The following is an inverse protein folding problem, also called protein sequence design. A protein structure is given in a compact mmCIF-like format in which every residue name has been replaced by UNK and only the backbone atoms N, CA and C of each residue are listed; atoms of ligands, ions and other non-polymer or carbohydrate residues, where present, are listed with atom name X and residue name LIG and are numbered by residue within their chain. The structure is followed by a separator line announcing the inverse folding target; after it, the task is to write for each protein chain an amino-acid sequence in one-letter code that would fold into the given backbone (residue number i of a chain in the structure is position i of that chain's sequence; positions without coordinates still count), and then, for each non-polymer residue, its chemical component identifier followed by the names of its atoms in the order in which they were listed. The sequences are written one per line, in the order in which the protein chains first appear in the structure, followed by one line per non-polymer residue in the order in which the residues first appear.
data_IF_676554059565
#
_entry.id   IF_676554059565
#
_cell.length_a   1.000
_cell.length_b   1.000
_cell.length_c   1.000
_cell.angle_alpha   90.00
_cell.angle_beta   90.00
_cell.angle_gamma   90.00
#
_symmetry.space_group_name_H-M   'P 1'
#
loop_
_entity.id
_entity.type
_entity.pdbx_description
1 polymer ?
#
# COMPACT_ATOMS: atom_id res chain seq x y z
N UNK A 1 15.04 -13.91 -17.44
CA UNK A 1 16.45 -14.04 -16.56
C UNK A 1 15.50 -14.43 -15.16
N UNK A 2 16.31 -15.23 -14.48
CA UNK A 2 15.28 -15.17 -13.09
C UNK A 2 14.45 -13.99 -12.36
N UNK A 3 13.55 -14.85 -11.78
CA UNK A 3 12.53 -13.36 -10.71
C UNK A 3 13.42 -13.13 -10.05
N UNK A 4 12.90 -12.02 -9.95
CA UNK A 4 13.70 -10.47 -8.67
C UNK A 4 12.50 -10.62 -8.15
N UNK A 5 12.98 -10.73 -6.43
CA UNK A 5 11.89 -10.94 -5.83
C UNK A 5 12.35 -9.95 -4.33
N UNK A 6 11.35 -9.01 -3.97
CA UNK A 6 11.43 -7.63 -2.85
C UNK A 6 10.75 -8.67 -1.71
N UNK A 7 11.47 -8.55 -0.66
CA UNK A 7 10.60 -8.88 0.89
C UNK A 7 10.92 -7.99 1.40
N UNK A 8 10.02 -6.90 1.92
CA UNK A 8 9.65 -5.92 3.07
C UNK A 8 8.74 -6.88 4.23
N UNK A 9 9.40 -6.82 5.70
CA UNK A 9 9.17 -7.15 6.86
C UNK A 9 8.97 -5.58 7.65
N UNK A 10 8.19 -5.81 8.51
CA UNK A 10 8.37 -4.96 9.33
C UNK A 10 9.43 -5.59 10.51
N UNK A 11 10.61 -4.59 11.02
CA UNK A 11 11.32 -4.90 11.91
C UNK A 11 10.44 -4.37 13.50
N UNK A 12 9.84 -6.10 14.01
CA UNK A 12 9.25 -5.67 15.29
C UNK A 12 9.97 -6.32 16.73
N UNK A 13 9.90 -6.32 17.68
CA UNK A 13 10.11 -6.70 18.83
C UNK A 13 9.81 -7.87 19.30
N UNK A 14 8.80 -8.19 18.89
CA UNK A 14 7.98 -9.57 19.02
C UNK A 14 8.63 -10.82 18.19
N UNK A 15 8.29 -12.03 18.99
CA UNK A 15 9.14 -13.32 18.47
C UNK A 15 8.62 -13.96 17.53
N UNK A 16 7.35 -13.32 17.32
CA UNK A 16 6.37 -13.96 16.60
C UNK A 16 6.85 -13.81 15.06
N UNK A 17 6.63 -12.40 14.70
CA UNK A 17 7.40 -11.92 13.50
C UNK A 17 8.87 -12.29 13.32
N UNK A 18 9.76 -12.33 14.01
CA UNK A 18 11.20 -12.97 13.63
C UNK A 18 10.76 -14.34 13.21
N UNK A 19 9.29 -15.30 14.36
CA UNK A 19 9.71 -16.73 13.79
C UNK A 19 9.23 -16.91 12.03
N UNK A 20 7.72 -15.80 11.99
CA UNK A 20 7.86 -15.96 10.74
C UNK A 20 8.71 -15.29 9.06
N UNK A 21 9.90 -14.36 9.80
CA UNK A 21 10.87 -14.13 8.81
C UNK A 21 11.34 -15.35 8.23
N UNK A 22 12.22 -16.53 9.72
CA UNK A 22 12.59 -17.61 9.29
C UNK A 22 11.88 -18.32 8.72
N UNK A 23 10.64 -18.68 8.80
CA UNK A 23 9.70 -19.38 8.16
C UNK A 23 9.90 -19.06 6.37
N UNK A 24 9.65 -17.81 6.30
CA UNK A 24 9.21 -17.28 4.82
C UNK A 24 10.69 -17.28 4.24
N UNK A 25 12.26 -17.07 4.98
CA UNK A 25 13.54 -17.09 4.49
C UNK A 25 13.50 -18.80 4.24
N UNK A 26 13.40 -19.79 5.18
CA UNK A 26 13.20 -20.64 4.58
C UNK A 26 12.81 -21.26 3.06
N UNK A 27 11.63 -21.04 3.01
CA UNK A 27 10.79 -21.54 2.14
C UNK A 27 11.42 -20.69 0.56
N UNK A 28 11.93 -19.30 0.90
CA UNK A 28 12.58 -18.64 -0.04
C UNK A 28 13.82 -19.09 -0.68
N UNK A 29 14.81 -19.98 0.71
CA UNK A 29 16.22 -19.96 0.40
C UNK A 29 16.06 -21.43 -0.66
N UNK A 30 15.09 -22.12 -0.53
CA UNK A 30 14.77 -23.65 -0.84
C UNK A 30 14.75 -23.27 -2.22
N UNK A 31 13.72 -22.23 -2.93
CA UNK A 31 13.03 -21.79 -4.19
C UNK A 31 14.47 -21.04 -4.81
N UNK A 32 15.35 -20.72 -4.63
CA UNK A 32 16.85 -19.91 -4.94
C UNK A 32 17.50 -21.34 -5.42
N UNK A 33 17.41 -22.01 -4.47
CA UNK A 33 18.08 -23.68 -4.71
C UNK A 33 17.53 -24.10 -6.18
N UNK A 34 16.41 -24.27 -6.03
CA UNK A 34 15.21 -24.91 -7.39
C UNK A 34 15.00 -24.49 -8.53
N UNK A 35 15.16 -22.38 -8.64
CA UNK A 35 14.79 -22.19 -9.51
C UNK A 35 15.52 -20.72 -10.30
N UNK A 36 16.70 -20.87 -8.81
CA UNK A 36 17.40 -19.67 -9.52
C UNK A 36 17.03 -18.54 -9.20
N UNK A 37 15.82 -17.94 -8.49
CA UNK A 37 15.40 -16.73 -8.39
C UNK A 37 16.11 -16.05 -7.46
N UNK A 38 16.34 -14.50 -7.76
CA UNK A 38 17.19 -13.44 -6.84
C UNK A 38 16.21 -13.18 -5.75
N UNK A 39 16.54 -13.15 -4.56
CA UNK A 39 16.05 -12.35 -3.16
C UNK A 39 16.14 -11.28 -3.00
N UNK A 40 15.78 -10.44 -2.45
CA UNK A 40 16.13 -8.91 -1.82
C UNK A 40 15.41 -8.90 -0.39
N UNK A 41 16.06 -8.98 0.68
CA UNK A 41 15.05 -8.70 2.05
C UNK A 41 15.38 -7.05 2.72
N UNK A 42 14.15 -6.11 3.11
CA UNK A 42 14.27 -4.73 3.79
C UNK A 42 13.61 -4.67 4.72
N UNK A 43 13.83 -4.22 5.60
CA UNK A 43 13.33 -3.49 6.65
C UNK A 43 12.32 -2.42 6.61
N UNK A 44 11.14 -2.39 6.51
CA UNK A 44 9.95 -1.60 6.10
C UNK A 44 10.38 0.00 5.91
N UNK A 45 11.48 0.25 7.23
CA UNK A 45 11.87 1.58 7.14
C UNK A 45 12.89 2.03 7.25
N UNK A 46 13.06 1.49 6.02
CA UNK A 46 14.21 1.78 5.18
C UNK A 46 14.17 1.14 3.82
N UNK A 47 13.58 0.84 3.21
CA UNK A 47 12.36 0.86 1.54
C UNK A 47 12.43 2.43 1.02
N UNK A 48 12.69 2.71 0.02
CA UNK A 48 12.36 3.77 -1.12
C UNK A 48 11.95 3.01 -2.19
N UNK A 49 11.23 4.32 -2.84
CA UNK A 49 10.78 3.77 -4.33
C UNK A 49 11.67 3.10 -5.04
N UNK A 50 12.44 3.32 -4.97
CA UNK A 50 13.56 2.68 -6.26
C UNK A 50 13.34 1.47 -5.60
N UNK A 51 13.83 0.79 -4.41
CA UNK A 51 13.82 -0.73 -4.39
C UNK A 51 12.47 -1.48 -5.04
N UNK A 52 11.28 -0.74 -5.74
CA UNK A 52 10.14 -1.78 -5.52
C UNK A 52 10.39 -1.69 -7.84
N UNK A 53 11.35 -0.65 -8.33
CA UNK A 53 11.74 -0.49 -9.82
C UNK A 53 12.12 -1.79 -10.28
N UNK A 54 11.31 -2.74 -11.41
CA UNK A 54 11.90 -3.94 -12.28
C UNK A 54 12.00 -5.08 -11.27
N UNK A 55 11.13 -4.90 -9.98
CA UNK A 55 10.90 -6.50 -9.46
C UNK A 55 9.76 -7.07 -10.31
N UNK A 56 9.57 -8.61 -10.16
CA UNK A 56 9.18 -9.58 -10.74
C UNK A 56 7.33 -9.44 -9.77
N UNK A 57 8.06 -9.44 -8.34
CA UNK A 57 7.33 -9.95 -7.42
C UNK A 57 7.78 -9.41 -6.15
N UNK A 58 7.03 -8.29 -5.23
CA UNK A 58 6.96 -8.07 -3.55
C UNK A 58 6.01 -8.82 -2.98
N UNK A 59 7.26 -9.54 -2.03
CA UNK A 59 6.52 -10.02 -0.85
C UNK A 59 6.48 -9.05 0.51
N UNK A 60 5.20 -8.89 1.05
CA UNK A 60 4.96 -7.98 2.18
C UNK A 60 4.97 -8.64 3.55
N UNK A 61 5.74 -8.77 3.95
CA UNK A 61 5.58 -9.87 5.33
C UNK A 61 4.98 -9.02 6.90
N UNK A 62 3.70 -8.64 7.08
CA UNK A 62 3.36 -8.07 8.74
C UNK A 62 1.51 -8.58 8.26
N UNK A 63 1.24 -7.11 9.05
CA UNK A 63 -0.27 -7.27 8.66
C UNK A 63 -0.90 -5.60 7.62
N UNK A 64 -1.82 -5.42 7.92
CA UNK A 64 -2.30 -4.34 7.06
C UNK A 64 -1.70 -2.94 7.19
N UNK A 65 -1.14 -2.76 8.30
CA UNK A 65 -0.60 -1.38 8.56
C UNK A 65 0.91 -1.77 7.96
N UNK A 66 1.23 -2.34 7.75
CA UNK A 66 2.04 -2.44 6.84
C UNK A 66 2.48 -2.03 5.20
N UNK A 67 1.40 -2.83 5.08
CA UNK A 67 0.91 -2.63 3.30
C UNK A 67 0.88 -1.15 3.08
N UNK A 68 -0.50 -1.03 3.51
CA UNK A 68 -1.16 0.56 3.61
C UNK A 68 0.05 1.41 3.47
N UNK A 69 0.97 1.27 4.47
CA UNK A 69 2.14 2.34 4.39
C UNK A 69 3.71 2.20 3.65
N UNK A 70 3.50 1.19 2.52
CA UNK A 70 4.40 1.20 1.51
C UNK A 70 4.01 1.27 0.45
N UNK A 71 2.35 0.68 0.28
CA UNK A 71 1.78 1.11 -1.02
C UNK A 71 1.34 1.94 -1.67
N UNK A 72 2.19 3.34 -1.38
CA UNK A 72 2.13 4.98 -2.19
C UNK A 72 3.23 4.52 -2.80
N UNK A 73 4.41 3.62 -2.39
CA UNK A 73 5.68 3.80 -2.96
C UNK A 73 5.95 2.32 -4.04
N UNK A 74 5.06 1.72 -3.90
CA UNK A 74 5.18 0.97 -5.33
C UNK A 74 4.06 0.93 -6.87
N UNK A 75 4.65 0.64 -7.51
CA UNK A 75 4.63 1.19 -8.87
C UNK A 75 3.17 0.35 -9.31
N UNK A 76 2.30 0.95 -10.67
CA UNK A 76 1.32 -0.37 -10.92
C UNK A 76 1.53 -1.47 -11.13
N UNK A 77 2.74 -1.65 -12.11
CA UNK A 77 2.95 -2.72 -12.94
C UNK A 77 3.86 -3.91 -11.90
N UNK A 78 4.19 -3.32 -10.84
CA UNK A 78 4.97 -4.70 -9.31
C UNK A 78 4.01 -5.15 -9.14
N UNK A 79 3.47 -6.77 -9.24
CA UNK A 79 2.47 -7.47 -8.65
C UNK A 79 3.01 -7.59 -6.70
N UNK A 80 1.92 -7.11 -5.52
CA UNK A 80 2.01 -7.60 -4.68
C UNK A 80 2.01 -8.62 -3.69
N UNK A 81 2.23 -9.62 -3.38
CA UNK A 81 1.98 -10.37 -2.13
C UNK A 81 2.29 -9.91 -0.78
N UNK A 82 1.10 -9.91 0.25
CA UNK A 82 1.00 -9.80 1.22
C UNK A 82 0.98 -10.95 2.23
N UNK A 83 2.47 -11.22 3.12
CA UNK A 83 1.81 -12.59 4.01
C UNK A 83 1.47 -11.93 5.45
N UNK A 84 0.99 -12.28 5.97
CA UNK A 84 0.06 -12.18 7.75
C UNK A 84 1.49 -12.75 8.30
N UNK A 85 2.07 -12.29 9.37
CA UNK A 85 2.75 -12.85 10.02
C UNK A 85 2.54 -12.97 11.05
N UNK A 86 1.55 -12.80 12.20
CA UNK A 86 0.65 -13.06 13.28
C UNK A 86 -1.01 -13.53 12.75
N UNK A 87 -1.26 -14.38 11.85
CA UNK A 87 -2.60 -14.82 11.65
C UNK A 87 -3.66 -14.59 13.52
N UNK A 88 -4.70 -14.84 12.89
CA UNK A 88 -5.62 -14.56 14.01
C UNK A 88 -5.89 -16.08 14.20
N UNK A 89 -5.77 -16.68 13.23
CA UNK A 89 -6.60 -18.49 13.58
C UNK A 89 -5.57 -18.91 14.56
N UNK A 90 -3.98 -17.92 14.54
CA UNK A 90 -3.24 -18.75 15.37
C UNK A 90 -2.92 -18.44 17.06
N UNK A 91 -3.49 -17.35 16.95
CA UNK A 91 -3.11 -16.45 18.27
C UNK A 91 -4.66 -15.45 18.52
N UNK A 92 -5.29 -15.20 19.44
CA UNK A 92 -5.96 -14.37 19.63
C UNK A 92 -5.82 -13.21 19.51
N UNK A 93 -4.56 -12.61 19.83
CA UNK A 93 -4.23 -10.95 19.86
C UNK A 93 -3.45 -11.43 17.96
N UNK A 94 -3.44 -12.01 17.36
CA UNK A 94 -3.14 -11.50 15.80
C UNK A 94 -3.93 -10.70 15.25
N UNK A 95 -3.74 -10.83 13.92
CA UNK A 95 -4.32 -9.60 12.94
C UNK A 95 -5.27 -10.72 12.13
N UNK A 96 -6.11 -10.08 11.66
CA UNK A 96 -7.28 -10.25 10.56
C UNK A 96 -6.36 -10.28 9.45
N UNK A 97 -5.84 -9.52 8.55
CA UNK A 97 -5.51 -9.32 7.34
C UNK A 97 -6.31 -9.08 5.93
N UNK A 98 -6.59 -7.90 6.19
CA UNK A 98 -7.98 -7.93 5.24
C UNK A 98 -7.14 -7.87 3.50
N UNK A 99 -5.80 -6.97 3.55
CA UNK A 99 -4.89 -7.27 2.65
C UNK A 99 -4.16 -8.06 2.34
N UNK A 100 -3.69 -8.91 3.32
CA UNK A 100 -3.14 -10.05 3.68
C UNK A 100 -3.52 -11.03 2.31
N UNK A 101 -3.24 -11.70 1.30
CA UNK A 101 -3.36 -12.69 0.70
C UNK A 101 -2.76 -14.47 0.92
N UNK A 102 -1.82 -14.08 2.06
CA UNK A 102 -1.07 -15.62 2.76
C UNK A 102 -0.84 -15.47 3.62
N UNK A 103 -0.66 -16.82 4.22
CA UNK A 103 0.17 -16.26 5.80
C UNK A 103 0.94 -17.77 5.88
N UNK A 104 2.42 -17.93 6.82
CA UNK A 104 3.42 -18.44 6.73
C UNK A 104 3.03 -19.81 6.79
N UNK A 105 1.57 -20.26 7.03
CA UNK A 105 1.30 -21.89 6.63
C UNK A 105 1.40 -22.16 5.34
N UNK A 106 0.45 -21.56 4.38
CA UNK A 106 -0.18 -21.33 3.25
C UNK A 106 1.32 -20.81 1.99
N UNK A 107 2.45 -19.83 2.51
CA UNK A 107 3.27 -19.40 1.56
C UNK A 107 4.01 -20.11 0.52
N UNK A 108 4.43 -21.41 0.99
CA UNK A 108 5.39 -22.08 0.26
C UNK A 108 4.78 -22.45 -1.04
N UNK A 109 3.31 -22.49 -0.94
CA UNK A 109 2.26 -22.86 -2.16
C UNK A 109 2.34 -22.19 -2.89
N UNK A 110 1.53 -20.65 -2.10
CA UNK A 110 1.18 -19.50 -2.73
C UNK A 110 2.22 -18.71 -3.28
N UNK A 111 3.84 -18.75 -2.97
CA UNK A 111 4.70 -18.15 -3.24
C UNK A 111 5.30 -18.89 -4.73
N UNK A 112 4.60 -20.24 -4.91
CA UNK A 112 5.37 -20.37 -6.02
C UNK A 112 3.74 -20.56 -7.40
N UNK A 113 2.90 -20.25 -6.58
CA UNK A 113 1.49 -19.66 -7.64
C UNK A 113 1.45 -18.49 -7.65
N UNK A 114 1.96 -17.84 -7.27
CA UNK A 114 2.50 -16.56 -7.33
C UNK A 114 3.42 -16.39 -8.73
N UNK A 115 4.45 -16.64 -8.58
CA UNK A 115 5.65 -16.63 -9.41
C UNK A 115 5.61 -17.39 -10.73
N UNK A 116 4.88 -18.55 -10.69
CA UNK A 116 4.31 -18.78 -11.97
C UNK A 116 2.66 -18.57 -12.56
N UNK A 117 2.59 -17.40 -12.04
CA UNK A 117 1.13 -16.64 -12.61
C UNK A 117 0.13 -17.22 -12.81
N UNK A 118 -0.64 -18.00 -11.65
CA UNK A 118 -1.18 -18.93 -11.72
C UNK A 118 -2.77 -18.37 -10.83
N UNK A 119 -2.26 -17.28 -9.37
CA UNK A 119 -3.06 -17.18 -8.81
C UNK A 119 -3.44 -15.87 -9.04
N UNK A 120 -4.28 -15.55 -8.14
CA UNK A 120 -5.78 -14.40 -8.55
C UNK A 120 -4.68 -13.29 -8.76
N UNK A 121 -4.86 -12.34 -9.35
CA UNK A 121 -4.33 -10.85 -9.10
C UNK A 121 -5.58 -9.91 -9.47
N UNK A 122 -5.75 -9.54 -7.66
CA UNK A 122 -7.00 -8.58 -7.58
C UNK A 122 -6.33 -7.16 -7.79
N UNK A 123 -7.02 -6.09 -8.59
CA UNK A 123 -6.91 -4.66 -8.93
C UNK A 123 -7.39 -4.08 -7.29
N UNK A 124 -6.29 -3.41 -6.97
CA UNK A 124 -7.07 -2.54 -5.61
C UNK A 124 -7.01 -1.05 -6.31
N UNK A 125 -8.09 -0.18 -5.91
CA UNK A 125 -8.11 0.84 -6.53
C UNK A 125 -7.41 1.90 -5.81
N UNK A 126 -6.67 3.00 -6.02
CA UNK A 126 -5.97 3.57 -5.51
C UNK A 126 -6.61 5.22 -5.80
N UNK A 127 -6.88 6.01 -4.29
CA UNK A 127 -7.41 7.32 -4.21
C UNK A 127 -5.63 8.60 -4.88
N UNK A 128 -5.91 9.29 -6.02
CA UNK A 128 -4.36 10.12 -6.08
C UNK A 128 -5.37 12.05 -6.38
N UNK A 129 -4.70 12.38 -5.89
CA UNK A 129 -5.15 14.28 -5.82
C UNK A 129 -4.24 14.67 -6.79
N UNK A 130 -5.15 15.92 -7.90
CA UNK A 130 -4.56 16.52 -8.29
C UNK A 130 -4.69 18.03 -7.99
N UNK A 131 -3.66 18.32 -7.47
CA UNK A 131 -3.88 20.15 -6.50
C UNK A 131 -3.21 21.03 -7.62
N UNK A 132 -4.30 21.83 -7.89
CA UNK A 132 -4.35 22.98 -9.10
C UNK A 132 -3.75 24.32 -7.57
N UNK A 133 -2.62 24.77 -7.67
CA UNK A 133 -2.03 25.94 -6.83
C UNK A 133 -2.85 26.95 -7.83
N UNK A 134 -3.08 28.13 -6.67
CA UNK A 134 -3.64 29.63 -7.40
C UNK A 134 -2.33 30.16 -8.45
N UNK A 135 -1.26 29.90 -8.28
CA UNK A 135 -0.63 30.10 -9.48
C UNK A 135 -0.35 29.48 -10.86
N UNK A 136 -1.27 28.31 -10.56
CA UNK A 136 -1.59 27.65 -11.77
C UNK A 136 -0.97 26.39 -11.64
N UNK A 137 -0.15 26.28 -10.99
CA UNK A 137 1.08 25.23 -10.46
C UNK A 137 0.00 23.48 -10.64
N UNK A 138 -0.02 22.33 -11.16
CA UNK A 138 -0.72 21.33 -11.26
C UNK A 138 0.60 20.58 -10.13
N UNK A 139 0.17 19.65 -8.73
CA UNK A 139 0.98 18.39 -8.66
C UNK A 139 -0.15 17.59 -8.21
N UNK A 140 0.71 16.31 -8.39
CA UNK A 140 0.47 15.26 -7.81
C UNK A 140 0.60 14.89 -6.74
N UNK A 141 -0.36 14.20 -5.77
CA UNK A 141 0.06 13.60 -5.03
C UNK A 141 0.54 12.07 -5.19
N UNK A 142 1.25 11.32 -4.03
CA UNK A 142 1.71 10.04 -4.01
C UNK A 142 0.26 9.50 -4.05
N UNK A 143 -0.11 7.89 -5.00
CA UNK A 143 -1.48 6.96 -4.80
C UNK A 143 -1.86 6.93 -3.35
N UNK A 144 -2.90 7.07 -2.59
CA UNK A 144 -3.04 6.69 -0.83
C UNK A 144 -4.00 4.97 -1.27
N UNK A 145 -3.72 3.89 -0.67
CA UNK A 145 -4.71 2.74 -0.71
C UNK A 145 -5.91 2.89 0.18
N UNK A 146 -6.10 3.61 1.06
CA UNK A 146 -7.54 3.79 1.75
C UNK A 146 -7.79 5.07 1.98
N UNK A 147 -7.19 6.09 2.52
CA UNK A 147 -7.86 7.62 1.95
C UNK A 147 -6.99 8.89 1.78
N UNK A 148 -7.14 9.97 1.54
CA UNK A 148 -6.61 11.25 1.37
C UNK A 148 -7.25 12.19 2.44
N UNK A 149 -6.57 12.61 2.69
CA UNK A 149 -6.64 14.07 4.48
C UNK A 149 -6.47 15.16 3.83
N UNK A 150 -7.29 16.20 3.87
CA UNK A 150 -6.90 17.59 3.71
C UNK A 150 -7.55 18.26 4.79
N UNK A 151 -6.46 18.67 5.08
CA UNK A 151 -6.27 19.43 6.85
C UNK A 151 -5.82 20.61 6.59
N UNK A 152 -5.89 21.84 7.69
CA UNK A 152 -5.14 22.45 7.92
C UNK A 152 -3.80 22.06 8.67
N UNK A 153 -2.44 22.79 8.03
CA UNK A 153 -1.12 23.09 8.81
C UNK A 153 -0.92 22.88 10.20
N UNK A 154 -2.06 23.80 11.00
CA UNK A 154 -1.91 24.72 11.79
C UNK A 154 -3.16 23.78 12.67
N UNK A 155 -2.87 23.22 13.88
CA UNK A 155 -4.08 22.53 14.32
C UNK A 155 -5.18 23.33 15.24
N UNK A 156 -5.34 24.62 14.79
CA UNK A 156 -6.40 25.20 15.58
C UNK A 156 -6.79 26.73 14.55
N UNK A 157 -6.61 26.03 12.90
CA UNK A 157 -7.29 27.14 12.00
C UNK A 157 -8.17 26.10 11.79
N UNK A 158 -9.35 26.88 11.72
CA UNK A 158 -10.35 26.25 10.96
C UNK A 158 -10.50 26.11 9.33
N UNK A 159 -10.76 25.27 8.69
CA UNK A 159 -10.64 24.62 7.10
C UNK A 159 -12.06 25.34 6.58
N UNK A 160 -11.87 26.00 5.43
CA UNK A 160 -13.28 26.33 5.15
C UNK A 160 -13.13 25.38 3.30
N UNK A 161 -14.32 24.31 3.19
CA UNK A 161 -13.76 23.64 2.12
C UNK A 161 -15.27 24.22 1.04
N UNK A 162 -15.10 24.00 -0.22
CA UNK A 162 -16.43 23.83 -1.18
C UNK A 162 -16.08 22.12 -1.68
N UNK A 163 -16.93 21.22 -1.88
CA UNK A 163 -17.19 19.67 -2.36
C UNK A 163 -17.65 19.93 -3.39
N UNK A 164 -17.15 19.58 -4.53
CA UNK A 164 -18.11 19.81 -5.96
C UNK A 164 -17.60 18.40 -6.27
N UNK A 165 -19.06 17.75 -6.32
CA UNK A 165 -18.74 16.12 -7.16
C UNK A 165 -19.41 16.40 -8.66
N UNK A 166 -18.28 15.97 -9.61
CA UNK A 166 -19.06 16.39 -10.97
C UNK A 166 -20.29 14.51 -11.61
N UNK A 167 -20.94 15.43 -12.13
CA UNK A 167 -22.00 14.24 -12.89
C UNK A 167 -21.07 13.39 -13.52
N UNK A 168 -21.41 12.05 -13.32
CA UNK A 168 -21.09 10.62 -13.72
C UNK A 168 -22.01 9.86 -14.87
N UNK A 169 -21.98 8.53 -15.40
CA UNK A 169 -23.17 7.99 -15.48
C UNK A 169 -23.83 7.57 -14.98
N UNK A 170 -24.44 7.64 -13.74
CA UNK A 170 -24.35 7.17 -12.39
C UNK A 170 -25.37 8.06 -11.61
N UNK A 171 -24.33 9.66 -11.32
CA UNK A 171 -24.75 10.77 -10.66
C UNK A 171 -24.90 11.76 -11.42
N UNK A 172 -25.41 12.62 -11.01
CA UNK A 172 -25.57 13.86 -10.97
C UNK A 172 -24.89 15.24 -10.19
N UNK A 173 -24.53 15.96 -10.82
CA UNK A 173 -23.69 17.41 -10.42
C UNK A 173 -24.07 17.43 -9.19
N UNK A 174 -23.08 17.71 -7.84
CA UNK A 174 -23.55 18.10 -6.46
C UNK A 174 -21.89 18.68 -5.52
N UNK A 175 -22.74 19.81 -5.20
CA UNK A 175 -22.12 20.51 -4.48
C UNK A 175 -22.46 21.35 -3.00
N UNK A 176 -21.58 21.03 -2.49
CA UNK A 176 -21.80 21.17 -0.64
C UNK A 176 -20.61 21.76 -0.20
N UNK A 177 -21.08 23.05 0.40
CA UNK A 177 -20.03 24.17 1.01
C UNK A 177 -20.16 23.48 2.48
N UNK A 178 -19.09 23.70 3.17
CA UNK A 178 -18.88 23.00 4.60
C UNK A 178 -17.67 23.84 5.08
N UNK A 179 -18.03 24.19 6.14
CA UNK A 179 -17.08 24.94 7.29
C UNK A 179 -16.73 24.25 8.55
N UNK A 180 -15.61 23.97 9.17
CA UNK A 180 -15.28 22.66 10.19
C UNK A 180 -14.56 23.35 10.85
N UNK A 181 -14.61 23.54 11.96
CA UNK A 181 -13.65 23.65 13.02
C UNK A 181 -12.85 22.28 13.23
N UNK A 182 -11.44 22.13 12.47
CA UNK A 182 -10.87 20.86 12.73
C UNK A 182 -10.13 20.48 13.86
N UNK A 183 -10.57 19.22 14.40
CA UNK A 183 -9.54 19.02 15.59
C UNK A 183 -8.92 17.23 15.38
N UNK A 184 -7.64 17.34 14.83
CA UNK A 184 -6.71 16.19 14.59
C UNK A 184 -5.47 16.49 13.82
N UNK A 185 -5.24 15.28 14.09
CA UNK A 185 -2.97 15.18 14.09
C UNK A 185 -2.77 15.41 12.44
N UNK A 186 -1.16 15.55 12.30
CA UNK A 186 -0.04 15.39 11.86
C UNK A 186 0.11 15.39 10.30
N UNK A 187 0.19 17.19 9.57
CA UNK A 187 1.33 17.19 8.91
C UNK A 187 1.62 16.92 7.22
N UNK A 188 1.10 17.83 6.62
CA UNK A 188 1.55 18.08 5.36
C UNK A 188 1.84 19.30 5.38
N UNK A 189 3.01 19.96 4.93
CA UNK A 189 3.28 21.77 5.11
C UNK A 189 2.74 21.79 3.69
N UNK A 190 1.92 22.71 3.25
CA UNK A 190 1.88 23.45 1.85
C UNK A 190 0.72 24.35 2.24
N UNK A 191 1.22 25.75 2.06
CA UNK A 191 -0.39 26.78 2.57
C UNK A 191 -0.67 27.17 1.38
N UNK A 192 -1.43 26.04 0.67
CA UNK A 192 -2.60 25.68 -0.47
C UNK A 192 -3.79 26.45 -0.33
N UNK A 193 -3.93 27.81 -1.25
CA UNK A 193 -5.16 28.36 -1.40
C UNK A 193 -5.07 27.78 -3.14
N UNK A 194 -6.34 26.55 -3.01
CA UNK A 194 -6.20 25.55 -4.57
C UNK A 194 -7.56 25.31 -4.46
N UNK A 195 -7.74 24.71 -5.47
CA UNK A 195 -8.39 23.68 -5.75
C UNK A 195 -8.18 22.11 -6.39
N UNK A 196 -8.30 21.38 -5.41
CA UNK A 196 -8.47 19.72 -5.69
C UNK A 196 -8.93 18.95 -6.23
N UNK A 197 -8.73 18.18 -7.17
CA UNK A 197 -9.67 17.14 -7.77
C UNK A 197 -9.72 15.87 -7.83
N UNK A 198 -10.60 15.34 -7.33
CA UNK A 198 -9.90 13.52 -7.03
C UNK A 198 -10.38 12.79 -8.01
N UNK A 199 -9.78 11.84 -8.89
CA UNK A 199 -9.93 10.90 -9.49
C UNK A 199 -9.45 9.30 -8.95
N UNK A 200 -10.08 8.22 -9.00
CA UNK A 200 -9.24 6.98 -8.97
C UNK A 200 -8.03 7.30 -9.62
N UNK A 201 -7.37 6.41 -9.16
CA UNK A 201 -5.49 6.36 -9.66
C UNK A 201 -5.50 5.88 -10.80
N UNK A 202 -4.72 6.32 -11.58
CA UNK A 202 -4.38 6.00 -12.90
C UNK A 202 -3.79 4.56 -13.15
N UNK A 203 -3.30 4.29 -11.48
CA UNK A 203 -2.26 3.61 -11.10
C UNK A 203 -3.07 2.44 -9.89
N UNK A 204 -3.41 1.72 -10.24
CA UNK A 204 -4.01 0.60 -9.56
C UNK A 204 -3.03 -0.14 -8.80
N UNK A 205 -2.88 -0.50 -7.47
CA UNK A 205 -2.22 -2.08 -7.25
C UNK A 205 -2.56 -3.06 -7.24
N UNK A 206 -1.52 -3.96 -8.35
CA UNK A 206 -2.24 -5.16 -8.63
C UNK A 206 -1.38 -5.94 -6.96
N UNK A 207 -2.76 -6.67 -6.87
CA UNK A 207 -2.56 -7.65 -5.47
C UNK A 207 -2.96 -8.84 -5.72
N UNK A 208 -2.12 -10.18 -5.30
CA UNK A 208 -1.87 -11.52 -5.49
C UNK A 208 -3.08 -11.64 -4.54
N UNK A 209 -3.96 -12.90 -4.42
CA UNK A 209 -4.72 -13.56 -3.30
C UNK A 209 -4.81 -14.72 -4.02
N UNK A 210 -5.48 -15.34 -2.74
CA UNK A 210 -5.27 -17.34 -3.02
C UNK A 210 -7.15 -17.44 -3.73
#
# INVERSE_FOLDING_TARGET
MPPDVLVVYKKNFEEVHDKALAAVRDTLDELVSDRGITISYKARETVSREDFVGRDLVIILGGDGTLTSIAHSIDSETPVMGVNSHPQDDDEDGSYGFYMGSDTKHFAEDVRSALDGSGIVNVLPRLQAEIVTTSGKTVLSDPALNDLIIANTHQYQPSIYRLERRADSDHEDMTLTSVRRDVCSQRFSDKVRGSAMWSTSREPLSRWTR
#
